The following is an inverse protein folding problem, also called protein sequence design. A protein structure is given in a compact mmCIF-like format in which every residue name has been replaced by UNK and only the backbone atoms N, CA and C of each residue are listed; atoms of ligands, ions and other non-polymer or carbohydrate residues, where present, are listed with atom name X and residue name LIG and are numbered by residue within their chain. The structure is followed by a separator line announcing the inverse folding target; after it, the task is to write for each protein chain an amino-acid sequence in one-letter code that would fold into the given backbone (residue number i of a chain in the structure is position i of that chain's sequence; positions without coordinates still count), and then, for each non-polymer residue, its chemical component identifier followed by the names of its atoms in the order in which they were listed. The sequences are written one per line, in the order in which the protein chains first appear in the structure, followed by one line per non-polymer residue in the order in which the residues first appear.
data_IF_536883023173
#
_entry.id   IF_536883023173
#
_cell.length_a   1.000
_cell.length_b   1.000
_cell.length_c   1.000
_cell.angle_alpha   90.00
_cell.angle_beta   90.00
_cell.angle_gamma   90.00
#
_symmetry.space_group_name_H-M   'P 1'
#
loop_
_entity.id
_entity.type
_entity.pdbx_description
1 polymer ?
#
# COMPACT_ATOMS: atom_id res chain seq x y z
N UNK A 1 -13.73 20.71 -23.54
CA UNK A 1 -14.33 19.57 -23.53
C UNK A 1 -14.87 19.18 -24.80
N UNK A 2 -14.26 17.98 -25.72
CA UNK A 2 -15.35 17.46 -26.76
C UNK A 2 -16.09 16.10 -26.46
N UNK A 3 -17.17 15.78 -26.60
CA UNK A 3 -18.32 15.30 -26.59
C UNK A 3 -18.25 14.24 -27.74
N UNK A 4 -18.00 12.80 -27.23
CA UNK A 4 -18.36 11.90 -28.82
C UNK A 4 -20.00 11.05 -29.01
N UNK A 5 -20.74 11.91 -29.58
CA UNK A 5 -21.99 11.68 -29.67
C UNK A 5 -21.91 10.35 -29.75
N UNK A 6 -21.35 9.53 -30.57
CA UNK A 6 -21.66 8.07 -30.89
C UNK A 6 -21.36 7.31 -29.78
N UNK A 7 -21.01 7.96 -28.85
CA UNK A 7 -20.36 7.06 -26.90
C UNK A 7 -21.32 7.96 -26.51
N UNK A 8 -21.96 8.53 -26.35
CA UNK A 8 -23.43 9.31 -25.22
C UNK A 8 -24.44 8.52 -25.46
N UNK A 9 -25.16 7.65 -24.58
CA UNK A 9 -26.55 7.32 -24.60
C UNK A 9 -27.14 8.36 -23.62
N UNK A 10 -28.41 8.68 -24.17
CA UNK A 10 -29.28 9.88 -23.60
C UNK A 10 -30.69 9.25 -23.78
N UNK A 11 -30.85 9.50 -22.20
CA UNK A 11 -32.68 9.08 -21.92
C UNK A 11 -32.66 8.61 -21.76
N UNK A 12 -31.81 7.17 -21.24
CA UNK A 12 -32.30 5.40 -21.04
C UNK A 12 -32.39 5.41 -19.88
N UNK A 13 -33.25 4.38 -19.52
CA UNK A 13 -33.71 3.93 -17.80
C UNK A 13 -32.47 3.24 -17.43
N UNK A 14 -31.55 2.41 -17.89
CA UNK A 14 -30.91 1.70 -18.25
C UNK A 14 -29.80 1.71 -18.81
N UNK A 15 -28.71 1.78 -18.29
CA UNK A 15 -27.31 1.98 -19.22
C UNK A 15 -25.99 0.92 -18.48
N UNK A 16 -25.39 0.51 -20.14
CA UNK A 16 -23.97 -0.05 -19.64
C UNK A 16 -22.79 0.74 -19.83
N UNK A 17 -22.40 1.04 -18.05
CA UNK A 17 -21.19 1.68 -18.28
C UNK A 17 -19.98 0.87 -17.54
N UNK A 18 -18.86 1.49 -17.79
CA UNK A 18 -18.20 0.39 -17.00
C UNK A 18 -17.90 -1.15 -16.69
N UNK A 19 -18.60 -1.93 -17.58
CA UNK A 19 -19.09 -3.34 -17.56
C UNK A 19 -20.00 -3.37 -16.39
N UNK A 20 -21.21 -2.40 -16.15
CA UNK A 20 -22.16 -2.47 -15.28
C UNK A 20 -23.09 -2.11 -15.88
N UNK A 21 -24.81 -2.41 -15.50
CA UNK A 21 -25.63 -1.87 -15.72
C UNK A 21 -26.33 -1.06 -14.53
N UNK A 22 -26.39 0.30 -15.21
CA UNK A 22 -26.73 1.35 -14.25
C UNK A 22 -28.69 1.57 -14.54
N UNK A 23 -29.59 1.63 -13.66
CA UNK A 23 -30.48 2.24 -13.49
C UNK A 23 -30.96 3.12 -13.00
N UNK A 24 -32.01 3.96 -13.05
CA UNK A 24 -32.46 5.13 -12.63
C UNK A 24 -33.35 4.29 -10.96
N UNK A 25 -33.81 3.19 -11.14
CA UNK A 25 -34.14 2.40 -9.41
C UNK A 25 -33.32 1.50 -8.67
N UNK A 26 -32.10 1.20 -9.45
CA UNK A 26 -31.50 0.59 -9.15
C UNK A 26 -29.96 0.71 -10.08
N UNK A 27 -28.55 1.01 -9.21
CA UNK A 27 -27.23 0.62 -9.94
C UNK A 27 -27.36 -1.13 -9.43
N UNK A 28 -27.90 -1.84 -11.22
CA UNK A 28 -27.41 -2.80 -11.32
C UNK A 28 -26.16 -3.48 -10.39
N UNK A 29 -26.55 -4.67 -8.73
CA UNK A 29 -25.12 -4.51 -8.11
C UNK A 29 -24.32 -4.85 -9.23
N UNK A 30 -23.00 -4.16 -8.78
CA UNK A 30 -21.77 -4.26 -9.50
C UNK A 30 -21.28 -5.83 -9.44
N UNK A 31 -21.29 -6.47 -10.15
CA UNK A 31 -20.76 -7.95 -9.94
C UNK A 31 -19.62 -7.79 -9.28
N UNK A 32 -18.73 -6.82 -9.15
CA UNK A 32 -17.43 -6.86 -8.53
C UNK A 32 -17.19 -6.36 -7.02
N UNK A 33 -19.00 -6.14 -6.85
CA UNK A 33 -18.64 -5.92 -5.31
C UNK A 33 -19.37 -7.29 -4.68
N UNK A 34 -19.99 -8.20 -5.47
CA UNK A 34 -20.27 -9.65 -4.43
C UNK A 34 -19.34 -10.42 -5.64
N UNK A 35 -18.03 -10.02 -6.18
CA UNK A 35 -17.27 -10.51 -7.18
C UNK A 35 -16.51 -12.71 -5.86
N UNK A 36 -16.56 -11.85 -5.28
CA UNK A 36 -15.82 -12.61 -3.83
C UNK A 36 -16.50 -13.90 -3.64
N UNK A 37 -17.90 -13.85 -3.77
CA UNK A 37 -18.94 -14.83 -3.32
C UNK A 37 -19.59 -15.34 -5.09
N UNK A 38 -19.67 -14.56 -5.49
CA UNK A 38 -19.97 -14.98 -6.92
C UNK A 38 -19.36 -15.75 -7.73
N UNK A 39 -18.22 -15.43 -8.11
CA UNK A 39 -17.17 -16.07 -8.87
C UNK A 39 -16.70 -17.49 -7.92
N UNK A 40 -17.20 -17.87 -6.64
CA UNK A 40 -16.37 -18.92 -5.88
C UNK A 40 -17.06 -20.35 -6.59
N UNK A 41 -15.93 -21.24 -6.77
CA UNK A 41 -15.71 -22.52 -7.35
C UNK A 41 -17.25 -23.29 -6.59
N UNK A 42 -17.57 -24.50 -6.96
CA UNK A 42 -18.29 -25.42 -6.15
C UNK A 42 -17.25 -25.91 -4.98
N UNK A 43 -17.44 -25.69 -3.99
CA UNK A 43 -16.61 -26.69 -2.72
C UNK A 43 -16.51 -28.14 -3.14
N UNK A 44 -15.35 -28.21 -2.88
CA UNK A 44 -14.65 -29.65 -3.26
C UNK A 44 -14.29 -30.62 -1.99
N UNK A 45 -14.10 -30.01 -0.79
CA UNK A 45 -13.80 -30.11 0.58
C UNK A 45 -14.51 -29.88 1.80
N UNK A 46 -14.51 -30.83 2.84
CA UNK A 46 -15.27 -30.14 4.01
C UNK A 46 -14.53 -28.76 4.32
N UNK A 47 -13.47 -28.08 4.13
CA UNK A 47 -12.63 -27.55 4.77
C UNK A 47 -13.27 -26.04 3.90
N UNK A 48 -13.72 -26.20 2.65
CA UNK A 48 -14.66 -24.98 2.07
C UNK A 48 -16.20 -24.64 2.06
N UNK A 49 -16.69 -25.97 2.31
CA UNK A 49 -18.31 -26.10 2.66
C UNK A 49 -17.85 -25.32 4.46
N UNK A 50 -17.36 -25.50 5.37
CA UNK A 50 -17.51 -25.22 6.57
C UNK A 50 -16.89 -23.49 6.54
N UNK A 51 -16.26 -23.61 5.51
CA UNK A 51 -15.59 -21.67 5.35
C UNK A 51 -17.07 -21.31 4.57
N UNK A 52 -17.67 -21.90 3.83
CA UNK A 52 -18.52 -21.29 3.18
C UNK A 52 -20.10 -20.78 4.08
N UNK A 53 -20.17 -22.24 5.07
CA UNK A 53 -21.66 -21.96 6.15
C UNK A 53 -21.20 -21.07 7.30
N UNK A 54 -20.09 -20.78 7.68
CA UNK A 54 -19.73 -19.86 8.61
C UNK A 54 -19.54 -18.37 8.29
N UNK A 55 -19.05 -18.03 6.77
CA UNK A 55 -19.49 -17.02 6.34
C UNK A 55 -21.18 -16.57 5.83
N UNK A 56 -21.94 -17.50 5.29
CA UNK A 56 -23.45 -17.33 5.29
C UNK A 56 -24.55 -17.33 6.44
N UNK A 57 -23.50 -18.14 8.00
CA UNK A 57 -24.23 -18.38 8.63
C UNK A 57 -24.23 -17.07 9.48
N UNK A 58 -23.12 -16.22 9.15
CA UNK A 58 -23.13 -14.83 10.11
C UNK A 58 -24.39 -13.80 9.31
N UNK A 59 -24.77 -14.11 7.72
CA UNK A 59 -25.81 -13.36 7.44
C UNK A 59 -27.36 -14.11 7.52
N UNK A 60 -27.09 -15.16 8.07
CA UNK A 60 -28.69 -15.91 8.44
C UNK A 60 -29.96 -14.95 8.20
N UNK A 61 -29.84 -14.36 9.40
CA UNK A 61 -30.96 -13.22 9.64
C UNK A 61 -31.40 -12.56 8.66
N UNK A 62 -30.90 -12.24 7.09
CA UNK A 62 -31.39 -11.75 6.34
C UNK A 62 -31.78 -12.60 5.21
N UNK A 63 -31.89 -14.15 5.51
CA UNK A 63 -32.09 -15.32 4.46
C UNK A 63 -32.80 -15.82 5.16
N UNK A 64 -34.20 -15.45 4.15
CA UNK A 64 -35.82 -16.48 4.42
C UNK A 64 -35.76 -17.91 4.20
N UNK A 65 -36.08 -18.76 5.44
CA UNK A 65 -35.62 -19.89 5.54
C UNK A 65 -34.35 -20.99 5.66
N UNK A 66 -33.28 -19.90 6.08
CA UNK A 66 -31.97 -19.73 6.00
C UNK A 66 -31.66 -21.57 6.41
N UNK A 67 -32.58 -21.47 7.94
CA UNK A 67 -31.99 -23.15 8.16
C UNK A 67 -32.55 -24.78 7.50
N UNK A 68 -33.88 -24.07 7.08
CA UNK A 68 -33.90 -24.97 5.61
C UNK A 68 -33.19 -25.26 4.35
N UNK A 69 -32.97 -24.36 3.97
CA UNK A 69 -31.86 -24.59 2.43
C UNK A 69 -30.44 -25.00 2.71
N UNK A 70 -29.62 -24.74 4.47
CA UNK A 70 -28.90 -24.68 4.36
C UNK A 70 -28.55 -26.81 4.89
N UNK A 71 -29.55 -26.67 5.74
CA UNK A 71 -29.70 -27.80 6.32
C UNK A 71 -28.63 -29.69 4.96
N UNK A 72 -28.99 -29.54 3.72
CA UNK A 72 -28.43 -30.29 3.22
C UNK A 72 -26.83 -30.73 2.98
N UNK A 73 -26.42 -28.86 3.45
CA UNK A 73 -25.03 -28.77 3.78
C UNK A 73 -24.16 -28.33 5.06
N UNK A 74 -25.12 -28.37 5.79
CA UNK A 74 -24.83 -28.63 7.33
C UNK A 74 -24.41 -30.24 7.53
N UNK A 75 -25.12 -31.08 7.00
CA UNK A 75 -24.70 -32.37 7.16
C UNK A 75 -23.11 -32.91 6.48
N UNK A 76 -22.72 -32.27 5.38
CA UNK A 76 -21.55 -32.50 4.83
C UNK A 76 -20.43 -32.40 5.94
N UNK A 77 -20.45 -31.13 6.87
CA UNK A 77 -19.85 -31.03 8.31
C UNK A 77 -19.57 -32.28 9.19
N UNK A 78 -20.56 -32.71 9.01
CA UNK A 78 -20.59 -34.29 9.71
C UNK A 78 -19.17 -35.13 9.39
N UNK A 79 -18.81 -35.94 10.78
CA UNK A 79 -17.60 -36.43 10.54
C UNK A 79 -17.90 -37.94 9.34
N UNK A 80 -18.92 -38.55 9.79
CA UNK A 80 -19.36 -39.75 9.21
C UNK A 80 -20.11 -39.92 8.40
N UNK A 81 -20.32 -38.59 7.20
CA UNK A 81 -21.13 -37.97 5.87
C UNK A 81 -20.08 -38.12 4.71
N UNK A 82 -20.21 -38.87 4.03
CA UNK A 82 -19.19 -38.53 2.50
C UNK A 82 -19.46 -37.44 1.99
N UNK A 83 -18.00 -36.51 1.68
CA UNK A 83 -18.40 -35.36 1.08
C UNK A 83 -18.78 -35.76 -0.77
N UNK A 84 -20.06 -34.96 -0.76
CA UNK A 84 -20.56 -35.59 -1.83
C UNK A 84 -21.52 -34.32 -2.47
N UNK A 85 -21.12 -33.04 -3.56
CA UNK A 85 -22.20 -32.51 -4.32
C UNK A 85 -23.45 -32.82 -4.75
N UNK A 86 -24.52 -33.58 -4.11
CA UNK A 86 -25.75 -34.28 -4.73
C UNK A 86 -26.43 -32.94 -5.32
N UNK A 87 -27.71 -33.37 -6.36
CA UNK A 87 -28.38 -31.94 -6.85
C UNK A 87 -28.78 -31.38 -5.42
N UNK A 88 -29.35 -31.80 -4.63
CA UNK A 88 -30.06 -30.63 -3.96
C UNK A 88 -28.94 -29.97 -2.93
N UNK A 89 -27.97 -30.19 -2.63
CA UNK A 89 -26.83 -29.71 -1.89
C UNK A 89 -26.21 -28.62 -3.15
N UNK A 90 -26.22 -29.01 -4.77
CA UNK A 90 -25.99 -27.94 -5.36
C UNK A 90 -27.06 -27.10 -5.38
N UNK A 91 -28.28 -26.99 -5.40
CA UNK A 91 -29.42 -25.94 -5.41
C UNK A 91 -29.28 -25.59 -4.29
N UNK A 92 -28.88 -26.11 -2.79
CA UNK A 92 -29.01 -25.47 -1.42
C UNK A 92 -27.96 -24.09 -1.81
N UNK A 93 -26.52 -24.37 -2.06
CA UNK A 93 -25.37 -23.65 -2.10
C UNK A 93 -25.68 -22.92 -3.25
N UNK A 94 -26.18 -22.65 -4.69
CA UNK A 94 -26.80 -21.75 -5.49
C UNK A 94 -27.99 -21.04 -4.79
N UNK A 95 -28.75 -21.48 -3.96
CA UNK A 95 -29.65 -20.53 -3.40
C UNK A 95 -29.14 -19.77 -2.41
N UNK A 96 -28.11 -20.23 -1.55
CA UNK A 96 -27.30 -19.18 -0.55
C UNK A 96 -26.43 -18.06 -1.60
N UNK A 97 -26.10 -18.70 -1.88
CA UNK A 97 -24.98 -17.47 -3.45
C UNK A 97 -25.89 -16.42 -3.83
N UNK A 98 -27.06 -16.95 -4.18
CA UNK A 98 -28.11 -15.94 -5.29
C UNK A 98 -28.79 -15.11 -3.76
N UNK A 99 -29.21 -15.47 -2.43
CA UNK A 99 -29.38 -14.50 -1.27
C UNK A 99 -28.50 -13.38 -0.92
N UNK A 100 -26.95 -13.84 -0.94
CA UNK A 100 -25.77 -12.78 -0.61
C UNK A 100 -25.57 -11.72 -1.73
N UNK A 101 -26.01 -12.03 -2.86
CA UNK A 101 -25.59 -11.07 -4.02
C UNK A 101 -26.80 -10.73 -4.94
N UNK A 102 -27.62 -10.73 -4.17
CA UNK A 102 -29.33 -10.39 -4.47
C UNK A 102 -29.69 -9.15 -3.43
N UNK A 103 -30.83 -8.27 -3.66
CA UNK A 103 -31.58 -7.45 -2.76
C UNK A 103 -32.53 -8.26 -1.94
N UNK A 104 -32.75 -8.00 -0.78
CA UNK A 104 -32.06 -6.78 -0.02
C UNK A 104 -31.36 -7.09 0.87
N UNK A 105 -30.83 -7.91 1.04
CA UNK A 105 -29.37 -8.53 1.51
C UNK A 105 -27.94 -7.29 1.23
N UNK A 106 -28.13 -7.05 0.14
CA UNK A 106 -27.15 -6.42 -0.45
C UNK A 106 -27.48 -4.86 -0.33
N UNK A 107 -26.99 -4.16 0.31
CA UNK A 107 -27.65 -2.60 0.60
C UNK A 107 -26.93 -1.63 -0.29
N UNK A 108 -27.71 -0.67 -0.51
CA UNK A 108 -26.67 0.55 -1.50
C UNK A 108 -25.72 1.19 -0.63
N UNK A 109 -24.75 1.86 -1.18
CA UNK A 109 -23.79 2.33 -0.34
C UNK A 109 -24.20 3.96 -0.11
N UNK A 110 -24.50 4.40 0.95
CA UNK A 110 -24.55 5.89 1.29
C UNK A 110 -23.82 6.81 1.96
N UNK A 111 -23.10 6.87 0.92
CA UNK A 111 -21.44 8.11 1.96
C UNK A 111 -21.62 8.96 2.29
N UNK A 112 -23.16 9.55 2.97
CA UNK A 112 -23.13 10.03 4.30
C UNK A 112 -23.23 9.88 5.66
N UNK A 113 -23.40 8.02 5.61
CA UNK A 113 -23.40 7.22 6.91
C UNK A 113 -22.01 6.88 7.14
N UNK A 114 -21.63 6.42 8.42
CA UNK A 114 -20.62 5.55 8.61
C UNK A 114 -20.50 4.58 7.88
N UNK A 115 -19.16 3.79 7.11
CA UNK A 115 -19.01 2.46 6.77
C UNK A 115 -18.43 1.51 8.43
N UNK A 116 -18.84 0.20 7.92
CA UNK A 116 -18.02 -0.90 9.13
C UNK A 116 -17.22 -1.69 8.19
N UNK A 117 -16.09 -1.57 8.00
CA UNK A 117 -15.00 -2.32 7.36
C UNK A 117 -14.32 -3.64 8.21
N UNK A 118 -15.20 -4.71 7.90
CA UNK A 118 -14.34 -6.31 8.40
C UNK A 118 -13.92 -6.53 7.49
N UNK A 119 -12.18 -6.91 7.82
CA UNK A 119 -10.71 -7.24 7.54
C UNK A 119 -10.10 -9.01 8.34
N UNK A 120 -10.01 -9.84 7.69
CA UNK A 120 -9.39 -10.81 8.56
C UNK A 120 -8.09 -11.68 7.67
N UNK A 121 -7.42 -11.73 7.91
CA UNK A 121 -6.09 -12.81 7.10
C UNK A 121 -5.63 -13.77 7.73
N UNK A 122 -5.76 -14.81 6.58
CA UNK A 122 -5.06 -16.03 6.80
C UNK A 122 -3.99 -16.75 5.96
N UNK A 123 -3.72 -18.28 6.65
CA UNK A 123 -2.58 -18.49 6.30
C UNK A 123 -3.10 -18.97 4.67
N UNK A 124 -4.21 -18.88 4.26
CA UNK A 124 -4.82 -19.24 2.86
C UNK A 124 -5.17 -18.13 1.88
N UNK A 125 -5.52 -16.60 2.33
CA UNK A 125 -6.09 -15.96 2.28
C UNK A 125 -6.48 -14.63 2.74
N UNK A 126 -6.46 -13.31 2.15
CA UNK A 126 -6.62 -11.93 2.91
C UNK A 126 -8.38 -12.07 2.25
N UNK A 127 -9.63 -11.62 3.22
CA UNK A 127 -10.87 -11.54 3.05
C UNK A 127 -11.72 -10.20 3.54
N UNK A 128 -11.99 -9.49 3.29
CA UNK A 128 -12.46 -7.78 3.75
C UNK A 128 -13.89 -7.59 3.42
N UNK A 129 -15.10 -7.34 4.08
CA UNK A 129 -16.31 -7.16 4.03
C UNK A 129 -16.40 -5.73 4.58
N UNK A 130 -17.09 -4.70 3.67
CA UNK A 130 -17.86 -3.65 3.92
C UNK A 130 -19.03 -3.77 3.96
N UNK A 131 -19.34 -3.26 5.15
CA UNK A 131 -21.05 -2.56 5.48
C UNK A 131 -21.37 -1.75 6.13
N UNK A 132 -22.73 -1.44 6.25
CA UNK A 132 -23.49 -0.20 6.55
C UNK A 132 -24.58 -0.63 7.35
N UNK A 133 -24.79 0.78 8.46
CA UNK A 133 -25.76 0.46 9.25
C UNK A 133 -27.50 1.35 8.75
N UNK A 134 -28.16 0.55 7.92
CA UNK A 134 -29.17 1.67 7.69
C UNK A 134 -30.47 1.20 8.13
N UNK A 135 -31.94 2.26 7.79
CA UNK A 135 -32.58 2.12 8.98
C UNK A 135 -33.61 1.68 7.55
N UNK A 136 -34.25 0.48 7.97
CA UNK A 136 -35.27 -0.25 7.15
C UNK A 136 -36.25 -0.65 7.91
N UNK A 137 -37.24 -0.03 7.36
CA UNK A 137 -38.65 -0.27 8.19
C UNK A 137 -38.62 0.00 9.40
N UNK A 138 -38.41 1.34 10.12
CA UNK A 138 -38.07 2.23 11.15
C UNK A 138 -36.74 1.59 12.06
N UNK A 139 -36.24 0.50 11.60
CA UNK A 139 -35.16 -0.46 12.53
C UNK A 139 -33.60 -0.05 11.97
N UNK A 140 -32.49 0.07 12.48
CA UNK A 140 -31.12 -0.48 12.60
C UNK A 140 -30.98 -1.57 12.02
N UNK A 141 -30.70 -1.83 10.09
CA UNK A 141 -30.11 -2.74 9.94
C UNK A 141 -28.49 -2.72 9.31
N UNK A 142 -28.18 -3.23 9.79
CA UNK A 142 -26.39 -3.49 9.57
C UNK A 142 -26.31 -4.59 8.27
N UNK A 143 -26.05 -4.24 7.06
CA UNK A 143 -25.81 -5.09 5.79
C UNK A 143 -24.47 -5.04 4.80
N UNK A 144 -23.99 -5.69 4.07
CA UNK A 144 -23.00 -5.66 3.66
C UNK A 144 -22.95 -5.22 1.99
N UNK A 145 -22.38 -4.37 1.48
CA UNK A 145 -22.24 -3.47 0.69
C UNK A 145 -21.12 -4.16 -0.14
N UNK A 146 -19.90 -4.45 -0.31
CA UNK A 146 -19.09 -5.40 -0.77
C UNK A 146 -18.65 -6.33 -0.17
N UNK A 147 -17.61 -7.30 -0.45
CA UNK A 147 -17.34 -8.53 -0.33
C UNK A 147 -16.06 -8.22 -1.26
N UNK A 148 -14.28 -8.55 -0.82
CA UNK A 148 -13.28 -8.68 -1.60
C UNK A 148 -12.45 -9.68 -0.58
N UNK A 149 -11.88 -10.66 -1.76
CA UNK A 149 -11.09 -11.40 -1.09
C UNK A 149 -10.37 -11.98 -2.11
N UNK A 150 -8.88 -12.26 -1.65
CA UNK A 150 -7.76 -12.97 -2.31
C UNK A 150 -6.85 -13.59 -1.76
N UNK A 151 -6.22 -14.69 -2.56
CA UNK A 151 -5.20 -15.72 -2.30
C UNK A 151 -4.01 -15.30 -2.04
N UNK A 152 -3.18 -15.35 -1.13
CA UNK A 152 -1.90 -14.75 -0.73
C UNK A 152 -0.94 -15.12 -1.45
N UNK A 153 -0.04 -13.88 -1.72
CA UNK A 153 1.19 -14.67 -2.83
C UNK A 153 2.61 -15.15 -2.25
N UNK A 154 2.76 -16.03 -2.99
CA UNK A 154 3.92 -16.65 -2.48
C UNK A 154 5.03 -15.94 -1.38
N UNK A 155 4.94 -14.44 -1.94
CA UNK A 155 6.02 -13.53 -0.67
C UNK A 155 5.23 -13.51 0.49
N UNK A 156 4.29 -13.32 0.36
CA UNK A 156 3.12 -13.11 1.57
C UNK A 156 3.19 -14.20 2.84
N UNK A 157 3.36 -15.31 1.80
CA UNK A 157 3.21 -16.15 2.81
C UNK A 157 4.51 -16.74 3.96
N UNK A 158 5.25 -15.68 3.82
CA UNK A 158 6.41 -15.64 4.77
C UNK A 158 6.05 -14.71 5.61
N UNK A 159 5.18 -14.09 5.54
CA UNK A 159 4.83 -12.90 7.22
C UNK A 159 4.29 -13.73 7.93
N UNK A 160 4.33 -13.12 9.27
CA UNK A 160 3.79 -13.43 10.70
C UNK A 160 2.10 -12.87 10.58
N UNK A 161 1.34 -14.07 11.21
CA UNK A 161 0.24 -13.60 11.26
C UNK A 161 -0.68 -11.90 11.98
N UNK A 162 0.32 -11.39 12.59
CA UNK A 162 0.21 -9.77 12.86
C UNK A 162 0.50 -9.17 11.20
N UNK A 163 1.43 -9.43 11.06
CA UNK A 163 1.62 -8.57 9.78
C UNK A 163 1.11 -9.08 8.28
N UNK A 164 -0.08 -10.59 8.52
CA UNK A 164 -0.69 -10.56 7.22
C UNK A 164 -2.24 -9.81 7.66
N UNK A 165 -2.65 -9.44 8.71
CA UNK A 165 -3.59 -8.56 9.62
C UNK A 165 -3.24 -7.27 9.04
N UNK A 166 -2.10 -6.61 9.17
CA UNK A 166 -1.81 -5.29 8.61
C UNK A 166 -1.96 -5.42 6.90
N UNK A 167 -1.52 -5.95 6.52
CA UNK A 167 -1.54 -6.58 5.06
C UNK A 167 -2.77 -6.02 4.57
N UNK A 168 -3.37 -7.38 5.06
CA UNK A 168 -5.04 -7.09 4.72
C UNK A 168 -5.54 -5.68 4.60
N UNK A 169 -5.54 -4.64 5.97
CA UNK A 169 -6.04 -3.34 6.34
C UNK A 169 -5.54 -3.19 4.81
N UNK A 170 -4.15 -2.69 4.67
CA UNK A 170 -3.88 -1.70 3.56
C UNK A 170 -4.21 -2.34 2.27
N UNK A 171 -4.09 -3.63 2.04
CA UNK A 171 -4.78 -3.80 0.49
C UNK A 171 -5.95 -3.65 0.38
N UNK A 172 -6.99 -3.83 1.74
CA UNK A 172 -8.29 -3.56 1.57
C UNK A 172 -8.53 -1.80 1.78
N UNK A 173 -8.09 -1.56 2.08
CA UNK A 173 -7.74 0.15 1.79
C UNK A 173 -7.46 0.47 0.37
N UNK A 174 -6.85 -0.04 -0.16
CA UNK A 174 -6.21 0.41 -1.30
C UNK A 174 -7.51 -0.15 -2.50
N UNK A 175 -7.69 -1.48 -2.23
CA UNK A 175 -8.78 -1.93 -3.12
C UNK A 175 -10.29 -0.88 -2.74
N UNK A 176 -10.70 -0.68 -1.45
CA UNK A 176 -12.15 0.13 -1.55
C UNK A 176 -11.52 1.28 -1.02
N UNK A 177 -10.90 2.45 -1.50
CA UNK A 177 -10.62 3.54 -1.70
C UNK A 177 -11.88 4.22 -2.21
N UNK A 178 -12.43 3.91 -3.26
CA UNK A 178 -13.68 4.95 -4.09
C UNK A 178 -14.34 5.10 -3.22
N UNK A 179 -14.85 3.72 -1.80
CA UNK A 179 -16.05 3.90 -0.83
C UNK A 179 -15.83 4.42 0.38
N UNK A 180 -14.27 4.43 0.69
CA UNK A 180 -13.72 4.99 1.92
C UNK A 180 -12.91 6.09 1.90
N UNK A 181 -12.50 6.40 0.59
CA UNK A 181 -12.14 8.33 0.84
C UNK A 181 -12.80 9.25 1.13
N UNK A 182 -12.46 9.99 1.93
CA UNK A 182 -13.78 11.06 2.75
C UNK A 182 -14.50 10.44 3.27
N UNK A 183 -14.95 9.53 3.65
CA UNK A 183 -15.83 9.01 4.60
C UNK A 183 -15.45 8.29 6.18
N UNK A 184 -16.39 8.17 6.77
CA UNK A 184 -16.21 8.10 8.30
C UNK A 184 -16.31 6.55 8.14
N UNK A 185 -15.53 5.43 8.87
CA UNK A 185 -15.94 4.51 9.10
C UNK A 185 -14.69 3.98 10.19
N UNK A 186 -15.27 2.25 10.19
CA UNK A 186 -14.65 1.43 11.64
C UNK A 186 -14.13 0.67 11.04
N UNK A 187 -12.61 0.08 11.16
CA UNK A 187 -12.01 -0.72 10.91
C UNK A 187 -12.01 -1.89 11.50
N UNK A 188 -12.81 -3.23 11.37
CA UNK A 188 -13.28 -4.57 12.44
C UNK A 188 -12.19 -5.19 12.47
N UNK A 189 -11.32 -5.92 13.59
CA UNK A 189 -10.75 -7.00 13.44
C UNK A 189 -10.56 -7.74 14.51
N UNK A 190 -10.28 -9.18 14.83
CA UNK A 190 -9.25 -9.91 15.66
C UNK A 190 -8.35 -9.57 16.33
N UNK A 191 -7.23 -8.45 15.19
CA UNK A 191 -5.76 -8.71 15.50
C UNK A 191 -5.60 -7.09 16.38
N UNK A 192 -5.12 -6.95 17.40
CA UNK A 192 -4.51 -6.03 18.11
C UNK A 192 -3.55 -5.35 17.66
N UNK A 193 -2.87 -5.93 16.61
CA UNK A 193 -1.53 -5.74 15.90
C UNK A 193 -1.50 -4.02 14.94
N UNK A 194 -2.77 -4.30 14.17
CA UNK A 194 -3.48 -3.44 13.58
C UNK A 194 -3.92 -2.48 14.01
N UNK A 195 -4.22 -2.50 15.50
CA UNK A 195 -4.12 -1.05 16.47
C UNK A 195 -2.86 -0.56 16.81
N UNK A 196 -1.73 -1.47 17.03
CA UNK A 196 -0.58 -1.07 17.13
C UNK A 196 0.25 -0.37 16.22
N UNK A 197 0.40 -1.24 14.89
CA UNK A 197 0.83 -0.45 13.98
C UNK A 197 0.80 0.74 13.66
N UNK A 198 -0.50 1.15 13.65
CA UNK A 198 -0.29 2.74 13.93
C UNK A 198 0.18 3.50 15.08
N UNK A 199 0.80 3.32 15.94
CA UNK A 199 1.15 3.77 16.87
C UNK A 199 2.93 3.37 17.34
N UNK A 200 2.77 2.66 16.76
CA UNK A 200 4.38 1.94 16.57
C UNK A 200 5.90 2.95 16.20
N UNK A 201 6.62 3.09 17.37
CA UNK A 201 7.65 4.30 17.71
C UNK A 201 9.07 3.45 16.21
N UNK A 202 8.71 2.89 16.26
CA UNK A 202 9.75 1.88 15.45
C UNK A 202 9.73 0.99 14.62
N UNK A 203 8.74 1.06 13.72
CA UNK A 203 8.27 0.17 12.69
C UNK A 203 9.68 -0.50 11.58
N UNK A 204 9.00 -2.03 11.68
CA UNK A 204 10.30 -2.29 10.26
C UNK A 204 10.01 -1.61 8.80
N UNK A 205 10.84 -1.62 8.20
CA UNK A 205 10.46 -1.19 6.87
C UNK A 205 9.33 -1.17 5.70
N UNK A 206 8.38 -2.49 6.19
CA UNK A 206 7.30 -3.18 5.58
C UNK A 206 6.15 -2.49 6.63
N UNK A 207 5.89 -2.26 7.69
CA UNK A 207 5.27 -1.43 8.55
C UNK A 207 4.93 -0.18 8.28
N UNK A 208 6.55 0.56 8.49
CA UNK A 208 6.83 1.98 8.02
C UNK A 208 5.73 2.61 6.46
N UNK A 209 6.18 1.27 5.68
CA UNK A 209 4.96 1.68 4.50
C UNK A 209 3.47 1.87 4.59
N UNK A 210 3.81 0.76 5.66
CA UNK A 210 1.57 0.98 5.57
C UNK A 210 1.36 1.67 6.43
N UNK A 211 2.38 1.83 7.59
CA UNK A 211 1.33 3.30 8.35
C UNK A 211 1.38 4.62 7.41
N UNK A 212 2.72 4.89 6.37
CA UNK A 212 2.14 5.85 5.47
C UNK A 212 1.11 5.73 4.28
N UNK A 213 1.01 4.59 4.23
CA UNK A 213 -0.66 4.13 3.37
C UNK A 213 -1.79 4.43 4.00
N UNK A 214 -1.75 3.74 5.12
CA UNK A 214 -2.38 4.28 5.96
C UNK A 214 -3.12 5.65 6.53
N UNK A 215 -2.07 6.36 6.71
CA UNK A 215 -2.05 8.05 7.07
C UNK A 215 -2.92 8.61 6.46
N UNK A 216 -3.93 8.62 4.91
CA UNK A 216 -4.43 9.57 4.61
C UNK A 216 -5.90 8.99 4.95
N UNK A 217 -6.26 8.08 5.36
CA UNK A 217 -7.49 7.28 6.43
C UNK A 217 -7.81 8.15 8.02
N UNK A 218 -6.47 8.14 8.61
CA UNK A 218 -6.12 8.66 9.92
C UNK A 218 -7.31 9.19 10.80
N UNK A 219 -7.55 10.41 10.08
CA UNK A 219 -8.51 11.34 10.47
C UNK A 219 -10.00 11.20 10.50
N UNK A 220 -10.45 10.06 10.08
CA UNK A 220 -11.96 9.49 9.81
C UNK A 220 -12.16 7.80 9.99
N UNK A 221 -10.88 7.09 9.94
CA UNK A 221 -10.94 5.75 10.41
C UNK A 221 -10.95 5.62 11.86
N UNK A 222 -11.73 4.73 12.50
CA UNK A 222 -11.64 4.44 13.90
C UNK A 222 -10.97 2.50 13.59
N UNK A 223 -10.35 2.39 14.91
CA UNK A 223 -10.12 0.71 14.57
C UNK A 223 -10.19 0.04 15.89
N UNK A 224 -11.62 -0.68 16.04
CA UNK A 224 -12.28 -1.87 17.05
C UNK A 224 -12.05 -3.04 16.45
N UNK A 225 -11.83 -3.46 18.23
CA UNK A 225 -10.63 -5.22 18.31
C UNK A 225 -12.79 -6.30 18.09
N UNK A 226 -12.67 -7.29 17.84
CA UNK A 226 -13.98 -8.02 18.04
C UNK A 226 -13.48 -9.44 17.85
N UNK A 227 -13.96 -10.32 18.87
CA UNK A 227 -13.61 -11.66 19.24
C UNK A 227 -13.66 -12.49 18.33
N UNK A 228 -12.53 -13.13 17.44
CA UNK A 228 -13.18 -14.22 16.08
C UNK A 228 -14.12 -14.97 16.14
N UNK A 229 -14.26 -15.39 16.86
CA UNK A 229 -16.20 -16.12 17.08
C UNK A 229 -17.09 -15.62 16.52
N UNK A 230 -16.88 -14.39 16.64
CA UNK A 230 -18.12 -13.52 15.84
C UNK A 230 -17.78 -12.65 14.77
N UNK A 231 -16.75 -12.78 14.39
CA UNK A 231 -16.30 -12.22 13.19
C UNK A 231 -15.69 -13.18 11.82
N UNK A 232 -17.32 -13.86 12.08
CA UNK A 232 -17.14 -14.90 10.83
C UNK A 232 -17.46 -14.26 9.14
N UNK A 233 -17.67 -12.76 8.97
CA UNK A 233 -17.89 -12.42 8.12
C UNK A 233 -16.80 -12.45 7.20
N UNK A 234 -15.57 -11.53 7.67
CA UNK A 234 -14.31 -11.72 7.06
C UNK A 234 -13.54 -13.15 7.29
N UNK A 235 -13.72 -13.84 7.98
CA UNK A 235 -12.77 -14.59 8.31
C UNK A 235 -13.08 -16.40 7.54
N UNK A 236 -14.57 -16.26 6.88
CA UNK A 236 -14.79 -17.22 6.10
C UNK A 236 -14.22 -16.92 4.40
N UNK A 237 -14.20 -15.56 4.12
CA UNK A 237 -13.38 -14.71 3.07
C UNK A 237 -12.28 -15.10 2.64
N UNK A 238 -11.41 -14.87 4.28
CA UNK A 238 -9.98 -15.03 3.76
C UNK A 238 -8.98 -16.67 4.09
N UNK A 239 -10.21 -17.44 4.96
CA UNK A 239 -9.82 -19.22 4.10
C UNK A 239 -10.68 -20.15 3.40
N UNK A 240 -11.46 -19.34 2.48
CA UNK A 240 -11.76 -19.85 1.33
C UNK A 240 -11.42 -18.73 0.22
N UNK A 241 -10.47 -18.23 0.11
CA UNK A 241 -10.29 -16.90 -0.84
C UNK A 241 -10.73 -17.42 -2.07
N UNK A 242 -10.49 -16.30 -2.91
CA UNK A 242 -10.87 -15.86 -4.60
C UNK A 242 -9.17 -16.55 -4.97
N UNK A 243 -8.76 -17.15 -6.28
CA UNK A 243 -7.79 -16.93 -7.12
C UNK A 243 -7.01 -15.29 -6.95
N UNK A 244 -5.56 -15.23 -6.85
CA UNK A 244 -5.17 -14.02 -7.10
C UNK A 244 -4.61 -13.92 -8.78
N UNK A 245 -5.86 -13.48 -9.59
CA UNK A 245 -5.41 -13.96 -11.31
C UNK A 245 -6.53 -12.52 -11.43
N UNK A 246 -5.94 -11.88 -12.88
CA UNK A 246 -7.16 -11.15 -13.66
C UNK A 246 -8.11 -11.02 -13.56
N UNK A 247 -9.32 -12.25 -13.29
CA UNK A 247 -10.76 -12.24 -13.41
C UNK A 247 -10.76 -12.06 -11.87
N UNK A 248 -10.05 -12.08 -10.83
CA UNK A 248 -10.90 -11.35 -9.47
C UNK A 248 -10.24 -9.87 -9.31
N UNK A 249 -11.80 -9.36 -9.34
CA UNK A 249 -11.45 -7.53 -8.93
C UNK A 249 -10.48 -7.07 -8.03
N UNK A 250 -10.79 -7.78 -7.29
CA UNK A 250 -9.48 -7.58 -6.01
C UNK A 250 -8.16 -8.10 -6.49
N UNK A 251 -7.33 -8.39 -7.47
CA UNK A 251 -6.39 -9.14 -8.21
C UNK A 251 -5.43 -8.11 -7.41
N UNK A 252 -3.61 -8.43 -6.93
CA UNK A 252 -2.79 -7.96 -6.61
C UNK A 252 -1.21 -8.33 -8.06
N UNK A 253 -0.90 -7.95 -8.74
CA UNK A 253 0.03 -8.22 -9.89
C UNK A 253 1.39 -8.61 -8.18
N UNK A 254 2.23 -9.61 -9.58
CA UNK A 254 3.08 -9.92 -8.52
C UNK A 254 4.03 -8.91 -8.31
N UNK A 255 5.03 -7.84 -8.97
CA UNK A 255 5.42 -7.14 -9.18
C UNK A 255 5.18 -5.76 -8.41
N UNK A 256 3.92 -5.67 -8.01
CA UNK A 256 2.80 -4.56 -7.43
C UNK A 256 2.82 -4.62 -6.30
N UNK A 257 3.89 -5.01 -5.33
CA UNK A 257 4.14 -4.84 -4.04
C UNK A 257 4.57 -3.34 -4.32
N UNK A 258 3.07 -2.63 -2.88
CA UNK A 258 3.12 -1.13 -3.11
C UNK A 258 4.71 -0.83 -2.71
N UNK A 259 5.14 0.19 -3.66
CA UNK A 259 6.36 0.69 -3.87
C UNK A 259 5.60 1.72 -4.03
N UNK A 260 5.06 2.27 -2.31
CA UNK A 260 5.55 3.75 -2.18
C UNK A 260 6.63 3.98 -1.96
N UNK A 261 7.23 4.65 -2.92
CA UNK A 261 8.24 5.23 -2.81
C UNK A 261 8.79 5.76 -1.14
N UNK A 262 9.16 5.34 -0.45
CA UNK A 262 9.38 6.34 0.88
C UNK A 262 10.00 7.66 0.22
N UNK A 263 9.48 8.72 -0.40
CA UNK A 263 10.46 9.63 -1.03
C UNK A 263 10.66 10.48 0.26
N UNK A 264 12.05 10.49 0.98
CA UNK A 264 12.36 11.31 2.25
C UNK A 264 12.36 12.35 1.84
N UNK A 265 11.51 13.26 2.81
CA UNK A 265 11.45 14.67 3.19
C UNK A 265 12.73 15.56 3.55
N UNK A 266 13.68 15.21 2.70
CA UNK A 266 14.89 16.10 3.39
C UNK A 266 14.22 17.48 3.71
N UNK A 267 13.93 17.76 4.82
CA UNK A 267 14.12 19.50 5.47
C UNK A 267 15.40 19.58 5.61
N UNK A 268 15.69 20.81 4.52
CA UNK A 268 17.00 21.56 4.55
C UNK A 268 16.91 22.99 4.28
N UNK A 269 17.90 23.23 4.98
CA UNK A 269 17.40 25.33 5.02
C UNK A 269 18.33 25.50 3.46
N UNK A 270 18.63 24.46 2.97
CA UNK A 270 19.34 24.82 1.55
C UNK A 270 18.61 25.27 0.47
N UNK A 271 18.68 26.73 -0.20
CA UNK A 271 17.80 27.46 -0.87
C UNK A 271 18.00 26.20 -2.57
N UNK A 272 16.43 26.50 -3.37
CA UNK A 272 16.38 25.83 -4.38
C UNK A 272 17.26 26.26 -5.56
N UNK A 273 18.23 27.47 -5.16
CA UNK A 273 19.38 27.78 -6.35
C UNK A 273 20.61 26.51 -5.94
N UNK A 274 20.73 26.18 -4.42
CA UNK A 274 21.59 25.12 -4.52
C UNK A 274 21.69 23.71 -4.90
N UNK A 275 20.18 23.24 -5.05
CA UNK A 275 19.69 22.13 -5.89
C UNK A 275 20.00 22.42 -7.61
N UNK A 276 19.81 23.81 -7.96
CA UNK A 276 19.64 23.58 -9.50
C UNK A 276 21.52 23.74 -9.78
N UNK A 277 22.23 24.37 -8.60
CA UNK A 277 23.30 24.40 -9.05
C UNK A 277 23.85 23.10 -9.12
N UNK A 278 23.58 22.13 -8.14
CA UNK A 278 24.36 20.37 -7.79
C UNK A 278 23.61 19.87 -9.66
N UNK A 279 22.62 19.80 -10.33
CA UNK A 279 22.06 20.25 -10.97
C UNK A 279 22.83 20.02 -12.53
N UNK A 280 23.55 21.47 -12.31
CA UNK A 280 23.76 21.93 -13.05
C UNK A 280 25.69 20.97 -13.14
N UNK A 281 25.80 20.88 -12.02
CA UNK A 281 27.10 20.49 -11.91
C UNK A 281 27.73 19.28 -12.51
N UNK A 282 26.30 18.43 -12.77
CA UNK A 282 26.63 16.94 -13.18
C UNK A 282 26.60 17.11 -14.77
N UNK A 283 26.28 18.10 -15.31
CA UNK A 283 26.82 18.35 -17.01
C UNK A 283 28.07 18.39 -16.93
N UNK A 284 28.57 18.74 -16.17
CA UNK A 284 30.12 19.29 -16.32
C UNK A 284 31.14 17.92 -15.87
N UNK A 285 30.55 16.95 -15.39
CA UNK A 285 31.15 15.34 -14.53
C UNK A 285 30.39 14.45 -15.54
N UNK A 286 31.79 13.69 -16.10
CA UNK A 286 31.44 12.50 -16.75
C UNK A 286 30.67 11.91 -16.25
N UNK A 287 31.17 11.19 -14.94
CA UNK A 287 29.95 10.52 -14.55
C UNK A 287 28.72 10.33 -14.02
N UNK A 288 28.30 11.40 -13.46
CA UNK A 288 27.04 12.18 -13.12
C UNK A 288 26.48 11.81 -14.63
N UNK A 289 27.10 12.35 -15.66
CA UNK A 289 26.11 13.19 -16.85
C UNK A 289 25.94 11.45 -17.62
N UNK A 290 26.86 10.71 -17.77
CA UNK A 290 26.70 8.76 -17.90
C UNK A 290 25.22 8.26 -16.73
N UNK A 291 25.23 8.80 -15.62
CA UNK A 291 24.48 8.37 -14.51
C UNK A 291 23.02 8.74 -14.88
N UNK A 292 23.18 10.09 -15.15
CA UNK A 292 21.50 10.62 -15.40
C UNK A 292 20.89 10.26 -16.92
N UNK A 293 21.86 9.52 -18.25
CA UNK A 293 21.38 9.11 -18.98
C UNK A 293 20.75 7.91 -18.94
N UNK A 294 21.68 6.82 -17.89
CA UNK A 294 20.83 5.78 -18.04
C UNK A 294 19.67 5.67 -16.94
N UNK A 295 19.66 6.08 -15.94
CA UNK A 295 18.92 6.59 -14.52
C UNK A 295 17.54 7.08 -15.43
N UNK A 296 17.97 8.23 -16.38
CA UNK A 296 16.34 8.72 -17.44
C UNK A 296 15.36 7.96 -18.26
N UNK A 297 16.32 6.77 -18.74
CA UNK A 297 16.02 5.96 -19.61
C UNK A 297 15.37 4.80 -19.57
N UNK A 298 15.73 4.25 -18.05
CA UNK A 298 15.63 2.81 -17.86
C UNK A 298 16.31 1.93 -19.14
N UNK A 299 17.35 2.57 -19.71
CA UNK A 299 18.26 1.35 -21.12
C UNK A 299 19.11 0.71 -19.63
N UNK A 300 19.81 -0.30 -19.94
CA UNK A 300 21.21 -1.01 -19.75
C UNK A 300 21.91 -0.88 -20.89
N UNK A 301 22.12 0.07 -21.47
CA UNK A 301 23.20 0.46 -22.59
C UNK A 301 24.87 0.00 -21.67
N UNK A 302 25.04 -0.96 -22.21
CA UNK A 302 26.40 -2.02 -21.45
C UNK A 302 27.48 -0.49 -22.15
N UNK A 303 27.73 0.21 -23.06
CA UNK A 303 28.98 1.03 -23.44
C UNK A 303 28.46 2.07 -22.81
N UNK A 304 27.89 2.79 -22.39
CA UNK A 304 27.79 3.61 -21.16
C UNK A 304 28.33 2.98 -19.83
N UNK A 305 27.62 2.15 -19.27
CA UNK A 305 28.44 1.23 -17.83
C UNK A 305 29.81 1.39 -17.64
N UNK A 306 30.24 0.53 -19.32
CA UNK A 306 31.81 0.43 -19.01
C UNK A 306 32.67 1.92 -19.39
N UNK A 307 31.59 2.70 -19.68
CA UNK A 307 32.49 4.14 -19.53
C UNK A 307 32.43 4.64 -18.10
N UNK A 308 31.95 4.38 -17.04
CA UNK A 308 32.36 4.71 -15.88
C UNK A 308 33.13 4.45 -15.00
N UNK A 309 33.68 5.52 -14.03
CA UNK A 309 35.26 4.93 -13.34
C UNK A 309 34.46 3.81 -12.54
N UNK A 310 35.94 3.56 -11.82
CA UNK A 310 35.33 1.59 -10.78
C UNK A 310 34.29 1.83 -10.05
N UNK A 311 34.69 2.73 -8.97
CA UNK A 311 33.91 3.43 -8.15
C UNK A 311 32.63 3.32 -8.50
N UNK A 312 31.99 3.77 -9.25
CA UNK A 312 31.00 4.46 -9.69
C UNK A 312 30.08 3.43 -10.07
N UNK A 313 30.82 2.79 -11.17
CA UNK A 313 30.39 1.24 -11.83
C UNK A 313 29.91 0.18 -10.76
N UNK A 314 30.85 -0.13 -9.72
CA UNK A 314 31.01 -0.76 -8.75
C UNK A 314 29.58 -0.43 -8.01
N UNK A 315 29.21 0.72 -7.53
CA UNK A 315 28.16 1.33 -6.99
C UNK A 315 26.69 1.13 -7.96
N UNK A 316 26.80 1.56 -9.28
CA UNK A 316 26.22 1.26 -9.95
C UNK A 316 25.45 -0.30 -10.45
N UNK A 317 26.06 -1.22 -10.26
CA UNK A 317 25.82 -2.79 -10.56
C UNK A 317 25.43 -3.22 -9.16
N UNK A 318 25.42 -2.48 -7.86
CA UNK A 318 25.04 -2.88 -7.36
C UNK A 318 23.30 -2.58 -6.86
N UNK A 319 23.17 -1.37 -7.77
CA UNK A 319 21.67 -0.81 -7.91
C UNK A 319 21.83 0.42 -6.71
N UNK A 320 22.76 1.11 -6.21
CA UNK A 320 22.83 2.58 -5.44
C UNK A 320 22.23 3.74 -5.76
N UNK A 321 22.28 3.85 -7.11
CA UNK A 321 22.09 5.20 -7.57
C UNK A 321 20.41 4.86 -8.13
N UNK A 322 19.67 6.41 -7.94
CA UNK A 322 18.64 6.52 -8.52
C UNK A 322 18.82 8.05 -8.65
N UNK A 323 17.85 8.14 -9.60
CA UNK A 323 17.22 9.54 -9.85
C UNK A 323 16.34 10.10 -9.58
N UNK A 324 16.02 11.26 -8.71
CA UNK A 324 14.87 12.17 -8.37
C UNK A 324 14.80 13.54 -8.67
N UNK A 325 13.80 14.00 -9.53
CA UNK A 325 13.93 15.41 -9.68
C UNK A 325 15.51 16.33 -10.45
N UNK A 326 16.09 15.24 -10.97
CA UNK A 326 17.15 15.58 -12.10
C UNK A 326 18.59 15.33 -10.63
N UNK A 327 17.92 15.18 -9.71
CA UNK A 327 19.34 14.94 -8.50
C UNK A 327 19.42 13.01 -8.85
N UNK A 328 20.62 12.98 -8.39
CA UNK A 328 21.64 11.92 -8.20
C UNK A 328 21.73 11.21 -6.59
N UNK A 329 21.26 10.24 -5.76
CA UNK A 329 21.39 9.71 -5.05
C UNK A 329 21.91 8.70 -4.94
N UNK A 330 22.43 8.42 -3.84
CA UNK A 330 23.42 7.22 -4.08
C UNK A 330 22.81 6.64 -2.56
N UNK A 331 22.78 5.35 -2.47
CA UNK A 331 22.09 4.33 -2.14
C UNK A 331 23.08 3.86 -0.65
N UNK A 332 22.87 3.34 0.65
CA UNK A 332 23.66 2.80 1.01
C UNK A 332 22.65 1.73 2.30
N UNK A 333 22.77 0.91 2.96
CA UNK A 333 22.51 -0.01 3.64
C UNK A 333 21.47 0.67 4.41
N UNK A 334 21.76 2.06 4.86
CA UNK A 334 20.85 2.45 6.00
C UNK A 334 20.09 3.50 5.88
N UNK A 335 21.20 4.56 4.91
CA UNK A 335 20.87 6.16 4.49
C UNK A 335 20.51 6.22 2.79
N UNK A 336 20.18 7.38 2.32
CA UNK A 336 20.03 7.96 0.89
C UNK A 336 20.90 9.05 1.07
N UNK A 337 21.19 9.57 0.51
CA UNK A 337 22.16 10.84 0.69
C UNK A 337 22.47 11.02 -0.99
N UNK A 338 22.35 12.57 -1.21
CA UNK A 338 22.54 13.55 -2.71
C UNK A 338 23.77 12.89 -2.82
N UNK A 339 24.10 13.26 -4.41
CA UNK A 339 25.69 12.86 -4.86
C UNK A 339 26.06 14.53 -5.51
N UNK A 340 27.05 14.54 -5.36
CA UNK A 340 28.15 16.16 -5.06
C UNK A 340 28.99 15.71 -5.83
N UNK A 341 29.15 16.44 -6.82
CA UNK A 341 31.01 16.04 -7.39
C UNK A 341 31.54 17.61 -7.45
N UNK A 342 30.91 18.77 -7.66
CA UNK A 342 31.41 20.04 -7.67
C UNK A 342 32.12 20.29 -5.71
N UNK A 343 33.40 20.95 -6.17
CA UNK A 343 33.68 21.01 -5.16
C UNK A 343 33.68 22.35 -4.23
N UNK A 344 33.08 23.36 -5.00
CA UNK A 344 32.11 24.40 -4.14
C UNK A 344 31.55 24.43 -3.43
N UNK A 345 30.42 23.01 -4.23
CA UNK A 345 29.38 22.52 -3.18
C UNK A 345 29.33 21.61 -1.94
N UNK A 346 30.30 21.15 -2.25
CA UNK A 346 31.25 20.24 -1.34
C UNK A 346 31.63 21.19 -0.34
N UNK A 347 32.26 22.15 -0.66
CA UNK A 347 32.68 22.83 0.47
C UNK A 347 31.61 23.67 1.30
N UNK A 348 30.58 23.69 0.67
CA UNK A 348 29.55 24.69 1.14
C UNK A 348 28.73 24.10 2.16
N UNK A 349 28.57 22.44 1.50
CA UNK A 349 27.54 21.58 2.90
C UNK A 349 28.48 21.00 3.66
N UNK A 350 30.14 21.04 3.53
CA UNK A 350 30.74 21.08 4.71
C UNK A 350 31.16 22.25 5.70
N UNK A 351 30.56 23.65 4.74
CA UNK A 351 30.41 24.59 5.65
C UNK A 351 28.72 24.94 6.92
N UNK A 352 27.77 24.18 6.46
CA UNK A 352 26.45 24.02 6.64
C UNK A 352 26.67 22.95 7.96
N UNK A 353 27.18 21.91 7.99
CA UNK A 353 26.86 20.69 8.75
C UNK A 353 28.56 21.06 9.88
N UNK A 354 29.21 22.19 9.69
CA UNK A 354 29.78 22.34 10.83
C UNK A 354 29.29 23.90 11.63
N UNK A 355 29.23 25.32 10.49
CA UNK A 355 29.75 26.54 11.05
C UNK A 355 27.67 26.77 10.81
N UNK A 356 26.66 25.98 10.60
CA UNK A 356 25.81 26.79 10.62
C UNK A 356 24.86 26.73 12.22
N UNK A 357 24.05 27.58 12.50
CA UNK A 357 23.66 27.97 13.33
C UNK A 357 23.21 26.72 14.28
N UNK A 358 22.16 25.92 13.73
CA UNK A 358 22.13 24.80 14.53
C UNK A 358 22.91 23.32 14.37
N UNK A 359 24.41 23.89 13.77
CA UNK A 359 24.81 22.25 13.17
C UNK A 359 26.01 22.36 14.68
N UNK A 360 25.67 23.19 15.79
CA UNK A 360 26.81 23.87 17.01
C UNK A 360 28.22 23.30 16.68
N UNK A 361 28.59 23.25 15.56
CA UNK A 361 30.15 23.70 15.62
C UNK A 361 30.64 21.90 16.03
N UNK A 362 30.24 21.52 15.64
CA UNK A 362 30.86 19.93 15.54
C UNK A 362 32.21 19.45 15.88
N UNK A 363 32.45 18.61 16.57
CA UNK A 363 34.12 17.97 16.63
C UNK A 363 34.15 18.04 15.32
N UNK A 364 35.37 17.53 14.95
CA UNK A 364 35.76 17.22 13.16
C UNK A 364 35.07 15.83 12.88
N UNK A 365 35.37 14.46 13.96
CA UNK A 365 34.73 13.22 13.73
C UNK A 365 33.19 13.43 13.83
N UNK A 366 32.35 14.34 14.88
CA UNK A 366 31.13 14.15 14.48
C UNK A 366 30.18 14.91 13.06
N UNK A 367 31.43 16.14 12.85
CA UNK A 367 31.08 16.30 11.46
C UNK A 367 31.49 15.71 10.38
N UNK A 368 31.64 14.98 10.46
CA UNK A 368 32.33 14.15 9.36
C UNK A 368 30.81 12.57 9.28
N UNK A 369 30.51 12.35 10.93
CA UNK A 369 29.66 11.14 10.74
C UNK A 369 28.08 12.03 10.38
N UNK A 370 27.69 13.18 10.60
CA UNK A 370 26.80 14.29 9.81
C UNK A 370 27.27 14.35 8.51
N UNK A 371 28.08 14.58 8.08
CA UNK A 371 28.32 14.82 6.10
C UNK A 371 27.93 13.51 5.18
N UNK A 372 28.09 11.97 6.29
CA UNK A 372 28.06 10.90 5.63
C UNK A 372 26.16 10.84 5.68
N UNK A 373 25.43 11.16 6.31
CA UNK A 373 24.59 11.19 5.91
C UNK A 373 23.65 12.30 5.63
N UNK A 374 24.42 13.07 4.71
CA UNK A 374 23.56 14.22 3.98
C UNK A 374 24.18 14.05 2.38
N UNK A 375 25.52 13.69 2.05
CA UNK A 375 25.60 13.98 0.59
C UNK A 375 26.72 13.03 0.41
N UNK A 376 27.22 12.34 -0.86
CA UNK A 376 28.19 11.48 -1.39
C UNK A 376 28.83 11.77 -2.51
N UNK A 377 30.07 11.67 -2.59
CA UNK A 377 30.95 11.84 -3.74
C UNK A 377 32.24 10.54 -3.29
N UNK A 378 33.04 10.19 -4.91
CA UNK A 378 34.01 9.52 -5.01
C UNK A 378 35.49 10.22 -4.01
N UNK A 379 35.88 9.21 -3.48
CA UNK A 379 37.31 9.34 -2.55
C UNK A 379 36.65 9.97 -1.44
N UNK A 380 35.32 10.18 -0.61
CA UNK A 380 34.80 10.74 0.29
C UNK A 380 35.75 10.36 1.79
N UNK A 381 36.29 9.49 1.92
CA UNK A 381 37.40 8.64 2.82
C UNK A 381 38.39 9.06 2.90
N UNK A 382 39.69 10.25 1.44
CA UNK A 382 40.66 10.45 1.79
C UNK A 382 40.95 11.57 2.02
N UNK A 383 39.69 12.28 2.46
CA UNK A 383 39.79 13.77 3.35
C UNK A 383 40.26 13.62 5.08
N UNK A 384 42.16 13.35 4.90
CA UNK A 384 42.40 13.65 5.74
C UNK A 384 43.47 14.62 5.81
N UNK A 385 43.27 16.09 5.18
CA UNK A 385 43.52 17.27 5.11
C UNK A 385 42.89 18.25 4.06
N UNK A 386 41.54 18.69 4.67
CA UNK A 386 41.99 20.00 4.54
C UNK A 386 40.58 20.69 5.04
N UNK A 387 40.48 20.44 6.59
CA UNK A 387 40.12 21.12 7.61
C UNK A 387 40.96 22.62 8.22
N UNK A 388 42.13 22.45 8.33
CA UNK A 388 43.24 22.93 8.52
C UNK A 388 43.19 24.42 7.34
N UNK A 389 43.18 24.09 6.09
CA UNK A 389 43.26 25.11 5.05
C UNK A 389 42.28 26.20 4.61
N UNK A 390 40.88 25.16 5.12
CA UNK A 390 39.87 26.51 5.10
C UNK A 390 40.42 28.14 6.19
N UNK A 391 41.38 27.44 7.30
CA UNK A 391 41.04 28.67 8.08
C UNK A 391 42.86 29.54 7.95
N UNK A 392 43.25 29.23 6.91
CA UNK A 392 44.61 30.17 5.94
C UNK A 392 44.02 31.00 5.16
N UNK A 393 43.03 30.70 4.37
CA UNK A 393 42.60 31.55 3.16
C UNK A 393 41.23 32.53 3.56
N UNK A 394 40.91 32.59 4.60
CA UNK A 394 40.03 34.10 5.26
C UNK A 394 40.19 35.13 5.92
N UNK A 395 41.86 35.04 5.75
CA UNK A 395 42.15 36.34 6.85
C UNK A 395 43.69 37.12 6.65
N UNK A 396 43.50 38.09 5.47
CA UNK A 396 44.43 39.11 5.20
C UNK A 396 43.99 40.49 6.02
N UNK A 397 42.68 40.39 6.95
CA UNK A 397 41.94 41.78 7.86
C UNK A 397 42.18 42.01 8.81
N UNK A 398 42.52 41.00 9.66
CA UNK A 398 42.39 41.00 11.15
C UNK A 398 43.86 41.01 11.11
N UNK A 399 45.23 41.41 11.65
CA UNK A 399 46.22 42.26 12.10
C UNK A 399 46.25 43.13 12.18
N UNK A 400 45.49 44.48 11.42
CA UNK A 400 45.21 45.62 12.29
C UNK A 400 44.11 46.17 12.77
N UNK A 401 43.84 45.89 14.32
CA UNK A 401 42.70 46.35 15.09
C UNK A 401 43.22 46.04 16.84
N UNK A 402 44.04 46.97 17.31
CA UNK A 402 44.34 46.61 18.80
C UNK A 402 44.96 46.00 19.53
N UNK A 403 46.05 46.09 20.24
CA UNK A 403 46.39 46.62 21.53
C UNK A 403 46.04 46.07 22.90
#
# INVERSE_FOLDING_TARGET
MKISLKKCHLGFKELKALGNVVSGLSFGIDKNRVSAVLLKPMPQNKKEIQSFLGFEGYYRQHIKDFASIARPLYKLCDKDTVFEMTIDRVKAFESLREALTTSPLLLMPEFKLPFKFYIDASGDGLGAALHQVHIINDKPVEGPICFISRKIKPTEARYGASQMECLCLVWALEKLNYFLEGCVFEVITDCTAVKSLLNMKTPNRHMLRWQIAIQEYRGNMTIGHKDGNIHKNADGLSRWPLPNNIDNPAYVPEEASPQIPIEGISVTDLNTTFFEEVRSSYTQDKNCSILCQLLNKDCKDNSLIHALDEVWKKSYDEGRFHLLDGIIYHRTKHTCVMTVVDRSLINLVLKECHDSPFSGHLSEDRTREKVKTCIWWPMWQSIAKPVTDAKRQINPLARDLEI
#
